data_IF_570007126656
#
_entry.id   IF_570007126656
#
_cell.length_a   1.000
_cell.length_b   1.000
_cell.length_c   1.000
_cell.angle_alpha   90.00
_cell.angle_beta   90.00
_cell.angle_gamma   90.00
#
_symmetry.space_group_name_H-M   'P 1'
#
loop_
_entity.id
_entity.type
_entity.pdbx_description
1 polymer ?
#
# COMPACT_ATOMS: atom_id res chain seq x y z
N UNK A 1 -12.71 -9.26 -5.82
CA UNK A 1 -13.27 -7.87 -5.32
C UNK A 1 -11.66 -7.08 -5.35
N UNK A 2 -12.17 -5.85 -6.56
CA UNK A 2 -11.33 -5.01 -7.30
C UNK A 2 -10.89 -3.95 -5.68
N UNK A 3 -9.85 -3.10 -6.03
CA UNK A 3 -9.36 -2.45 -4.88
C UNK A 3 -10.06 -1.23 -4.96
N UNK A 4 -10.11 -0.81 -3.69
CA UNK A 4 -10.86 0.00 -3.14
C UNK A 4 -9.99 1.55 -3.43
N UNK A 5 -10.06 2.68 -3.94
CA UNK A 5 -9.73 4.04 -4.18
C UNK A 5 -8.85 4.28 -2.94
N UNK A 6 -9.21 3.95 -1.61
CA UNK A 6 -7.57 4.10 -0.86
C UNK A 6 -6.68 3.41 -0.97
N UNK A 7 -7.05 2.10 -0.71
CA UNK A 7 -5.81 1.18 -1.27
C UNK A 7 -5.28 1.46 -2.62
N UNK A 8 -5.40 1.63 -3.56
CA UNK A 8 -4.48 1.83 -4.99
C UNK A 8 -3.82 3.02 -3.92
N UNK A 9 -4.11 4.21 -3.44
CA UNK A 9 -3.84 5.93 -3.08
C UNK A 9 -2.66 4.87 -2.21
N UNK A 10 -2.48 4.13 -1.30
CA UNK A 10 -1.35 3.76 -0.22
C UNK A 10 -0.96 2.59 -0.91
N UNK A 11 -0.79 2.04 -2.21
CA UNK A 11 0.21 1.33 -2.67
C UNK A 11 0.78 2.56 -3.87
N UNK A 12 0.62 3.88 -4.26
CA UNK A 12 0.83 4.89 -4.90
C UNK A 12 1.63 5.26 -3.83
N UNK A 13 1.28 5.57 -2.49
CA UNK A 13 1.93 6.53 -1.93
C UNK A 13 3.66 5.26 -1.17
N UNK A 14 3.23 3.56 -1.09
CA UNK A 14 4.20 2.89 -0.56
C UNK A 14 4.99 3.31 -1.69
N UNK A 15 4.87 3.38 -2.66
CA UNK A 15 5.68 3.37 -4.50
C UNK A 15 6.91 4.65 -4.04
N UNK A 16 5.83 5.97 -3.82
CA UNK A 16 6.30 6.82 -3.95
C UNK A 16 7.25 7.38 -2.66
N UNK A 17 7.65 6.17 -1.91
CA UNK A 17 8.44 6.21 -0.63
C UNK A 17 9.09 5.02 -0.69
N UNK A 18 9.38 4.82 -2.46
CA UNK A 18 10.76 2.95 -2.37
C UNK A 18 10.40 2.20 -1.40
N UNK A 19 9.12 2.26 -0.87
CA UNK A 19 8.97 0.98 0.09
C UNK A 19 8.80 -0.33 -0.69
N UNK A 20 9.69 -1.05 -1.69
CA UNK A 20 9.46 -2.22 -2.43
C UNK A 20 10.94 -2.99 -1.81
N UNK A 21 9.81 -4.76 -2.07
CA UNK A 21 10.69 -5.93 -2.01
C UNK A 21 11.62 -5.81 -0.36
N UNK A 22 12.99 -5.83 -0.07
CA UNK A 22 13.97 -5.70 0.49
C UNK A 22 13.80 -4.60 1.23
N UNK A 23 13.56 -3.16 0.37
CA UNK A 23 12.98 -2.54 1.50
C UNK A 23 12.06 -1.97 2.20
N UNK A 24 11.48 -3.11 3.49
CA UNK A 24 10.53 -3.04 4.13
C UNK A 24 10.49 -2.72 5.25
N UNK A 25 9.28 -1.84 5.63
CA UNK A 25 9.48 -0.84 7.16
C UNK A 25 8.02 -1.95 8.18
N UNK A 26 8.35 -1.63 9.23
CA UNK A 26 7.65 -1.75 10.39
C UNK A 26 5.92 -1.17 10.11
N UNK A 27 4.96 -1.75 10.04
CA UNK A 27 3.37 -1.23 9.65
C UNK A 27 3.81 0.22 10.09
N UNK A 28 3.75 0.67 11.47
CA UNK A 28 3.57 1.87 11.87
C UNK A 28 4.64 3.10 11.23
N UNK A 29 5.18 2.59 10.73
CA UNK A 29 6.65 3.39 10.31
C UNK A 29 6.20 3.69 8.54
N UNK A 30 5.58 2.77 7.91
CA UNK A 30 4.58 2.64 6.77
C UNK A 30 3.73 3.79 6.53
N UNK A 31 3.04 3.51 8.19
CA UNK A 31 1.48 4.38 7.78
C UNK A 31 1.89 5.87 8.06
N UNK A 32 3.05 6.09 8.64
CA UNK A 32 3.70 7.01 8.99
C UNK A 32 4.60 8.11 7.86
N UNK A 33 4.78 6.88 6.64
CA UNK A 33 5.57 7.67 5.51
C UNK A 33 4.39 7.81 4.23
N UNK A 34 3.49 6.96 4.31
CA UNK A 34 2.78 7.22 3.83
C UNK A 34 1.38 8.19 4.37
N UNK A 35 1.52 8.86 5.14
CA UNK A 35 0.70 9.52 5.50
C UNK A 35 -0.90 9.00 5.98
N UNK A 36 -0.88 8.17 6.38
CA UNK A 36 -1.94 7.21 6.29
C UNK A 36 -3.59 8.44 6.84
N UNK A 37 -2.82 8.57 8.22
CA UNK A 37 -4.03 9.63 8.65
C UNK A 37 -4.81 10.74 7.79
N UNK A 38 -3.95 11.01 6.69
CA UNK A 38 -4.44 12.09 5.80
C UNK A 38 -5.32 11.53 4.30
N UNK A 39 -4.92 9.96 4.32
CA UNK A 39 -5.77 9.33 3.09
C UNK A 39 -6.72 8.69 3.63
N UNK A 40 -6.83 7.99 5.18
CA UNK A 40 -8.09 7.57 5.46
C UNK A 40 -9.00 9.09 6.35
N UNK A 41 -8.12 9.52 6.13
CA UNK A 41 -9.43 11.25 6.10
C UNK A 41 -10.26 11.73 4.81
N UNK A 42 -9.24 11.72 3.53
CA UNK A 42 -9.72 11.95 2.53
C UNK A 42 -10.70 10.84 1.76
N UNK A 43 -10.80 9.86 1.86
CA UNK A 43 -11.26 8.69 1.82
C UNK A 43 -12.61 8.00 2.57
N UNK A 44 -12.57 9.05 4.30
CA UNK A 44 -13.82 8.70 4.85
C UNK A 44 -13.69 7.28 5.53
N UNK A 45 -12.10 7.08 5.81
CA UNK A 45 -12.13 5.33 5.84
C UNK A 45 -11.87 5.15 7.42
N UNK A 46 -12.46 4.15 7.87
CA UNK A 46 -12.70 3.82 9.38
C UNK A 46 -11.71 2.51 10.03
N UNK A 47 -11.53 1.86 8.80
CA UNK A 47 -10.48 0.94 9.15
C UNK A 47 -9.58 1.45 9.53
N UNK A 48 -8.41 0.09 10.38
CA UNK A 48 -7.55 0.32 11.05
C UNK A 48 -6.50 -0.12 9.86
N UNK A 49 -4.92 1.04 9.62
CA UNK A 49 -3.91 0.66 8.67
C UNK A 49 -3.81 -0.65 8.57
N UNK A 50 -3.25 -1.73 9.74
CA UNK A 50 -2.98 -2.78 9.89
C UNK A 50 -4.27 -3.83 8.94
N UNK A 51 -5.57 -3.52 8.90
CA UNK A 51 -6.47 -4.01 8.59
C UNK A 51 -6.85 -4.13 7.00
N UNK A 52 -6.00 -2.36 6.52
CA UNK A 52 -5.65 -2.71 5.08
C UNK A 52 -4.83 -3.15 4.49
N UNK A 53 -3.75 -2.97 5.05
CA UNK A 53 -2.07 -3.81 5.19
C UNK A 53 -2.20 -5.26 4.90
N UNK A 54 -3.43 -5.89 5.93
CA UNK A 54 -3.49 -7.24 5.88
C UNK A 54 -4.29 -7.50 4.72
N UNK A 55 -5.21 -7.21 4.30
CA UNK A 55 -5.90 -7.41 2.92
C UNK A 55 -5.17 -7.51 1.74
N UNK A 56 -3.97 -5.97 1.25
CA UNK A 56 -3.31 -5.91 1.10
C UNK A 56 -2.36 -7.10 0.28
N UNK A 57 -2.09 -7.83 1.34
CA UNK A 57 -1.37 -9.00 1.29
C UNK A 57 -1.93 -9.90 1.26
N UNK A 58 -3.17 -10.18 1.55
CA UNK A 58 -4.07 -11.10 1.15
C UNK A 58 -4.57 -10.84 -0.32
N UNK A 59 -4.16 -10.02 -0.97
CA UNK A 59 -4.15 -9.76 -2.66
C UNK A 59 -3.15 -9.47 -2.98
N UNK A 60 -1.49 -10.29 -2.49
CA UNK A 60 -0.51 -10.22 -3.48
C UNK A 60 0.13 -8.49 -3.42
N UNK A 61 -0.85 -7.78 -3.07
CA UNK A 61 0.14 -6.26 -3.50
C UNK A 61 1.39 -6.23 -2.58
N UNK A 62 0.90 -6.39 -1.51
CA UNK A 62 2.47 -5.89 -0.60
C UNK A 62 2.54 -7.41 0.14
N UNK A 63 4.19 -7.51 0.72
CA UNK A 63 4.72 -8.60 1.59
C UNK A 63 4.73 -7.73 2.74
N UNK A 64 4.61 -9.28 3.75
CA UNK A 64 5.02 -8.85 5.43
C UNK A 64 5.49 -9.93 5.58
N UNK A 65 7.25 -8.80 5.53
CA UNK A 65 7.93 -9.17 5.92
C UNK A 65 8.66 -9.37 7.46
N UNK A 66 8.57 -11.00 8.22
CA UNK A 66 8.35 -10.98 9.34
C UNK A 66 7.86 -12.33 9.98
N UNK A 67 8.48 -12.90 10.99
CA UNK A 67 7.62 -13.75 11.57
C UNK A 67 6.22 -13.94 12.55
N UNK A 68 5.78 -12.04 12.24
CA UNK A 68 4.77 -12.18 12.24
C UNK A 68 4.21 -10.94 11.77
N UNK A 69 4.49 -11.00 10.93
CA UNK A 69 3.43 -9.75 9.94
C UNK A 69 3.74 -8.57 10.12
N UNK A 70 5.15 -7.82 10.86
CA UNK A 70 5.06 -6.35 11.05
C UNK A 70 5.58 -5.28 10.43
N UNK A 71 6.44 -6.22 9.36
CA UNK A 71 6.60 -5.14 8.22
C UNK A 71 5.92 -5.47 6.95
N UNK A 72 5.88 -4.05 6.14
CA UNK A 72 5.19 -3.98 4.74
C UNK A 72 6.26 -3.90 4.05
N UNK A 73 6.19 -4.18 2.40
CA UNK A 73 6.51 -3.40 1.37
C UNK A 73 5.97 -4.16 -0.10
N UNK A 74 5.78 -3.25 -1.08
CA UNK A 74 5.17 -3.52 -1.64
C UNK A 74 5.94 -4.94 -3.13
N UNK A 75 5.29 -6.04 -3.16
CA UNK A 75 5.95 -6.88 -3.86
C UNK A 75 5.87 -6.44 -5.28
N UNK A 76 6.49 -7.36 -6.32
CA UNK A 76 6.43 -7.30 -7.60
C UNK A 76 5.16 -7.23 -8.12
N UNK A 77 3.56 -7.35 -8.20
CA UNK A 77 2.47 -7.12 -8.26
C UNK A 77 2.30 -5.72 -7.72
N UNK A 78 2.59 -5.62 -6.43
CA UNK A 78 1.98 -4.35 -6.06
C UNK A 78 2.77 -3.30 -7.17
N UNK A 79 4.73 -2.94 -7.40
CA UNK A 79 4.82 -2.29 -8.16
C UNK A 79 4.43 -2.39 -9.72
N UNK A 80 3.64 -3.28 -10.54
CA UNK A 80 3.59 -3.65 -11.59
C UNK A 80 2.11 -3.16 -12.06
N UNK A 81 1.30 -2.85 -11.03
CA UNK A 81 -0.18 -2.24 -10.62
C UNK A 81 -0.22 -1.29 -10.83
N UNK A 82 1.01 -0.34 -9.66
CA UNK A 82 0.91 0.97 -9.44
C UNK A 82 1.22 1.64 -10.73
N UNK A 83 2.85 0.77 -11.34
CA UNK A 83 3.34 1.75 -13.36
C UNK A 83 2.47 1.64 -13.96
N UNK A 84 0.41 0.25 -13.88
CA UNK A 84 0.04 0.50 -15.03
C UNK A 84 -0.76 1.74 -14.73
N UNK A 85 -1.40 1.76 -13.59
CA UNK A 85 -2.53 2.63 -12.91
C UNK A 85 -2.18 4.18 -13.83
N UNK A 86 -0.27 4.21 -13.11
CA UNK A 86 0.31 5.41 -14.00
C UNK A 86 -0.09 5.67 -15.05
N UNK A 87 0.27 5.13 -15.72
CA UNK A 87 -0.04 5.24 -17.42
C UNK A 87 -1.50 4.72 -18.00
N UNK A 88 -2.68 4.52 -17.56
CA UNK A 88 -3.61 4.41 -17.90
C UNK A 88 -4.21 6.25 -17.37
N UNK A 89 -3.64 6.67 -16.42
CA UNK A 89 -4.32 7.98 -16.15
C UNK A 89 -3.59 9.24 -17.07
N UNK A 90 -2.73 9.16 -17.70
CA UNK A 90 -1.42 9.71 -18.51
C UNK A 90 -2.68 9.52 -20.17
N UNK A 91 -3.33 8.76 -20.32
CA UNK A 91 -4.07 8.35 -22.05
C UNK A 91 -5.66 8.73 -21.67
N UNK A 92 -6.04 8.59 -20.43
CA UNK A 92 -7.27 9.65 -20.38
C UNK A 92 -6.91 11.60 -20.41
#
# INVERSE_FOLDING_TARGET
MPLEDYEEEVLLRMYDNQIIGHNYFSIQKVASLIKWREIARKYRVRKKFSSVIKRLVSKGYVDDHGKSGKAASLTRLGVAYVIGRRNQTRRD
#
